data_IF_033213312450
#
_entry.id   IF_033213312450
#
_cell.length_a   1.000
_cell.length_b   1.000
_cell.length_c   1.000
_cell.angle_alpha   90.00
_cell.angle_beta   90.00
_cell.angle_gamma   90.00
#
_symmetry.space_group_name_H-M   'P 1'
#
loop_
_entity.id
_entity.type
_entity.pdbx_description
1 polymer ?
#
# COMPACT_ATOMS: atom_id res chain seq x y z
N UNK A 1 -3.92 18.70 6.41
CA UNK A 1 -5.09 19.59 5.86
C UNK A 1 -6.73 19.57 6.34
N UNK A 2 -6.83 21.06 6.55
CA UNK A 2 -8.05 20.60 7.09
C UNK A 2 -9.29 20.43 6.43
N UNK A 3 -10.05 19.69 6.86
CA UNK A 3 -10.88 18.76 5.63
C UNK A 3 -12.50 19.41 6.06
N UNK A 4 -12.84 19.78 4.65
CA UNK A 4 -14.68 20.56 4.73
C UNK A 4 -15.62 19.58 4.63
N UNK A 5 -16.51 19.50 5.35
CA UNK A 5 -17.55 18.32 5.34
C UNK A 5 -19.06 18.83 4.05
N UNK A 6 -18.86 17.54 3.41
CA UNK A 6 -19.73 17.72 1.87
C UNK A 6 -19.43 16.11 1.16
N UNK A 7 -20.70 15.25 1.87
CA UNK A 7 -21.10 13.93 0.91
C UNK A 7 -20.18 13.27 0.74
N UNK A 8 -19.08 12.74 1.45
CA UNK A 8 -18.11 11.64 1.38
C UNK A 8 -19.02 10.10 1.43
N UNK A 9 -18.76 9.11 0.31
CA UNK A 9 -19.83 7.99 0.65
C UNK A 9 -19.20 7.33 1.56
N UNK A 10 -19.71 6.39 2.12
CA UNK A 10 -19.49 5.38 3.39
C UNK A 10 -18.41 4.70 3.01
N UNK A 11 -16.94 4.59 3.63
CA UNK A 11 -16.06 3.54 3.19
C UNK A 11 -16.69 2.66 4.74
N UNK A 12 -15.62 1.58 4.25
CA UNK A 12 -15.71 0.22 5.15
C UNK A 12 -14.80 -0.42 4.83
N UNK A 13 -13.77 -0.32 5.38
CA UNK A 13 -12.61 -1.36 5.80
C UNK A 13 -12.25 -2.53 6.79
N UNK A 14 -11.65 -3.51 5.94
CA UNK A 14 -11.39 -4.48 6.81
C UNK A 14 -10.10 -5.41 6.63
N UNK A 15 -9.14 -5.96 7.34
CA UNK A 15 -8.12 -6.74 6.92
C UNK A 15 -8.97 -8.33 7.39
N UNK A 16 -8.61 -9.16 6.54
CA UNK A 16 -8.80 -10.70 6.80
C UNK A 16 -7.22 -11.98 7.24
N UNK A 17 -7.75 -12.51 8.64
CA UNK A 17 -6.62 -12.38 9.34
C UNK A 17 -6.55 -13.95 9.50
N UNK A 18 -7.88 -14.86 9.54
CA UNK A 18 -8.16 -15.71 9.39
C UNK A 18 -6.88 -16.94 8.16
N UNK A 19 -6.11 -18.27 9.19
CA UNK A 19 -5.20 -18.93 8.03
C UNK A 19 -6.76 -20.01 8.15
N UNK A 20 -6.79 -20.43 6.64
CA UNK A 20 -7.41 -21.44 5.90
C UNK A 20 -7.28 -23.10 6.60
N UNK A 21 -7.72 -23.54 6.86
CA UNK A 21 -7.23 -24.85 7.10
C UNK A 21 -7.42 -25.88 6.02
N UNK A 22 -7.12 -25.83 4.87
CA UNK A 22 -6.46 -26.26 3.45
C UNK A 22 -5.11 -25.99 3.53
N UNK A 23 -4.81 -24.83 3.80
CA UNK A 23 -3.60 -24.76 3.52
C UNK A 23 -2.45 -24.90 5.24
N UNK A 24 -3.13 -25.62 6.17
CA UNK A 24 -2.56 -26.17 7.43
C UNK A 24 -1.41 -26.71 7.40
N UNK A 25 -1.20 -27.78 6.68
CA UNK A 25 0.28 -28.56 6.04
C UNK A 25 1.27 -28.35 5.10
N UNK A 26 0.69 -27.07 4.77
CA UNK A 26 2.13 -26.37 3.55
C UNK A 26 2.98 -25.17 4.64
N UNK A 27 1.46 -24.21 5.14
CA UNK A 27 1.84 -23.01 5.79
C UNK A 27 2.01 -23.05 7.32
N UNK A 28 3.00 -22.59 7.54
CA UNK A 28 3.26 -22.22 9.53
C UNK A 28 2.54 -21.65 9.96
N UNK A 29 2.11 -22.12 11.04
CA UNK A 29 0.85 -21.94 12.09
C UNK A 29 1.00 -19.91 12.79
N UNK A 30 1.99 -19.88 12.57
CA UNK A 30 2.13 -18.25 12.76
C UNK A 30 2.17 -17.57 11.82
N UNK A 31 2.12 -17.99 10.33
CA UNK A 31 1.84 -17.29 9.67
C UNK A 31 0.25 -16.68 8.80
N UNK A 32 0.30 -15.08 8.95
CA UNK A 32 -1.39 -14.88 8.56
C UNK A 32 -1.51 -15.13 7.47
N UNK A 33 -3.35 -15.06 7.06
CA UNK A 33 -3.61 -15.01 5.84
C UNK A 33 -2.70 -14.66 4.92
N UNK A 34 -2.27 -15.38 4.03
CA UNK A 34 -1.48 -15.05 2.45
C UNK A 34 -2.70 -14.13 1.35
N UNK A 35 -1.96 -13.62 0.34
CA UNK A 35 -3.14 -12.90 -0.52
C UNK A 35 -4.31 -14.28 -1.56
N UNK A 36 -5.17 -13.29 -1.37
CA UNK A 36 -6.29 -14.05 -1.77
C UNK A 36 -7.20 -15.06 -1.17
N UNK A 37 -6.48 -15.72 -0.06
CA UNK A 37 -7.17 -16.84 1.28
C UNK A 37 -8.43 -16.35 1.56
N UNK A 38 -9.12 -15.33 1.09
CA UNK A 38 -10.01 -14.04 1.66
C UNK A 38 -11.22 -15.22 0.46
N UNK A 39 -11.28 -15.41 -0.43
CA UNK A 39 -11.78 -15.42 -1.54
C UNK A 39 -12.73 -16.33 -1.50
N UNK A 40 -12.46 -17.76 -1.06
CA UNK A 40 -12.99 -18.85 -0.85
C UNK A 40 -13.87 -18.60 0.40
N UNK A 41 -13.79 -17.73 1.22
CA UNK A 41 -14.47 -17.40 2.27
C UNK A 41 -15.95 -16.41 1.60
N UNK A 42 -15.87 -15.43 1.02
CA UNK A 42 -16.78 -14.30 0.29
C UNK A 42 -17.84 -14.97 -0.95
N UNK A 43 -16.77 -16.54 -1.22
CA UNK A 43 -17.99 -16.89 -2.66
C UNK A 43 -18.55 -18.56 -2.04
N UNK A 44 -18.11 -18.64 -0.55
CA UNK A 44 -18.48 -20.08 -0.65
C UNK A 44 -17.29 -21.36 -0.44
N UNK A 45 -16.82 -22.00 0.05
CA UNK A 45 -16.15 -23.15 -0.27
C UNK A 45 -16.74 -23.93 -1.05
N UNK A 46 -18.61 -24.55 -1.71
CA UNK A 46 -18.98 -24.74 -2.39
C UNK A 46 -18.20 -24.58 -3.89
N UNK A 47 -18.13 -23.61 -3.92
CA UNK A 47 -17.49 -22.61 -5.61
C UNK A 47 -15.95 -23.14 -6.09
N UNK A 48 -15.35 -23.36 -4.75
CA UNK A 48 -13.87 -23.87 -5.12
C UNK A 48 -13.87 -25.29 -4.98
N UNK A 49 -14.93 -26.27 -5.34
CA UNK A 49 -14.72 -27.73 -5.23
C UNK A 49 -14.30 -28.69 -3.92
N UNK A 50 -13.75 -27.92 -2.11
CA UNK A 50 -13.75 -28.30 -1.46
C UNK A 50 -14.42 -28.34 -0.33
N UNK A 51 -16.04 -28.69 -1.28
CA UNK A 51 -16.87 -30.37 -0.48
C UNK A 51 -16.84 -31.77 -0.48
N UNK A 52 -15.64 -31.82 -0.65
CA UNK A 52 -14.70 -33.27 -1.20
C UNK A 52 -14.79 -34.28 0.70
N UNK A 53 -15.76 -34.29 1.28
CA UNK A 53 -15.54 -35.23 2.59
C UNK A 53 -14.48 -36.56 2.22
N UNK A 54 -14.23 -36.77 1.08
CA UNK A 54 -13.16 -37.76 0.05
C UNK A 54 -11.59 -37.00 0.20
N UNK A 55 -11.45 -36.12 0.36
CA UNK A 55 -10.45 -35.23 0.46
C UNK A 55 -9.60 -35.11 1.75
N UNK A 56 -9.87 -35.39 3.22
CA UNK A 56 -9.28 -35.12 4.16
C UNK A 56 -9.19 -33.48 4.33
N UNK A 57 -9.28 -32.39 2.95
CA UNK A 57 -8.61 -31.19 3.12
C UNK A 57 -10.11 -30.50 3.18
N UNK A 58 -11.01 -30.51 4.03
CA UNK A 58 -12.23 -30.24 4.36
C UNK A 58 -12.38 -28.66 5.24
N UNK A 59 -13.17 -27.80 4.67
CA UNK A 59 -13.17 -26.56 5.37
C UNK A 59 -13.72 -26.87 7.07
N UNK A 60 -13.61 -26.22 7.99
CA UNK A 60 -14.27 -26.23 9.50
C UNK A 60 -15.60 -26.19 9.42
N UNK A 61 -15.99 -26.46 10.60
CA UNK A 61 -17.36 -25.32 10.77
C UNK A 61 -17.47 -24.51 11.24
N UNK A 62 -16.28 -23.79 11.88
CA UNK A 62 -16.01 -22.29 12.27
C UNK A 62 -15.52 -22.08 10.97
N UNK A 63 -14.88 -22.54 9.96
CA UNK A 63 -14.92 -21.70 8.78
C UNK A 63 -15.84 -21.21 7.87
N UNK A 64 -16.36 -22.59 7.94
CA UNK A 64 -18.00 -22.33 7.50
C UNK A 64 -19.15 -21.46 8.22
N UNK A 65 -19.05 -21.21 9.61
CA UNK A 65 -19.31 -20.04 9.84
C UNK A 65 -18.58 -18.71 9.75
N UNK A 66 -17.40 -18.28 9.24
CA UNK A 66 -16.65 -17.45 9.09
C UNK A 66 -17.08 -16.92 7.72
N UNK A 67 -17.39 -18.09 6.62
CA UNK A 67 -17.68 -18.26 5.29
C UNK A 67 -19.17 -17.61 5.76
N UNK A 68 -20.36 -17.99 6.37
CA UNK A 68 -21.24 -17.23 5.98
C UNK A 68 -21.79 -15.84 6.94
N UNK A 69 -21.02 -15.30 7.89
CA UNK A 69 -20.79 -13.92 8.25
C UNK A 69 -20.31 -13.54 7.14
N UNK A 70 -19.23 -13.91 6.32
CA UNK A 70 -18.44 -12.85 5.48
C UNK A 70 -19.38 -12.74 4.16
N UNK A 71 -20.09 -13.52 3.39
CA UNK A 71 -21.50 -13.74 2.65
C UNK A 71 -22.62 -12.74 2.96
N UNK A 72 -22.57 -12.89 4.05
CA UNK A 72 -24.23 -11.76 4.94
C UNK A 72 -23.56 -10.17 4.89
N UNK A 73 -22.19 -10.01 5.37
CA UNK A 73 -21.39 -8.57 4.66
C UNK A 73 -21.73 -8.37 3.75
N UNK A 74 -21.09 -9.30 3.01
CA UNK A 74 -21.26 -8.51 1.18
C UNK A 74 -22.34 -8.30 0.32
N UNK A 75 -23.41 -9.08 0.75
CA UNK A 75 -24.47 -9.21 0.37
C UNK A 75 -25.42 -8.32 1.32
N UNK A 76 -25.15 -7.44 2.11
CA UNK A 76 -25.82 -6.61 2.43
C UNK A 76 -25.33 -5.30 2.16
N UNK A 77 -23.69 -5.18 1.94
CA UNK A 77 -23.11 -4.16 1.63
C UNK A 77 -23.48 -4.09 -0.04
N UNK A 78 -23.70 -4.97 -1.20
CA UNK A 78 -24.25 -4.80 -2.30
C UNK A 78 -25.65 -4.79 -2.05
N UNK A 79 -26.72 -5.11 -1.08
CA UNK A 79 -27.50 -4.45 -1.55
C UNK A 79 -28.11 -3.29 -1.13
N UNK A 80 -27.51 -2.30 -0.02
CA UNK A 80 -28.00 -0.98 0.64
C UNK A 80 -26.26 -0.22 0.83
N UNK A 81 -25.49 -0.34 0.50
CA UNK A 81 -23.70 0.41 0.61
C UNK A 81 -23.76 0.19 2.15
N UNK A 82 -24.28 -0.98 2.96
CA UNK A 82 -23.90 -1.08 4.66
C UNK A 82 -23.58 -2.42 4.72
N UNK A 83 -22.35 -2.45 5.04
CA UNK A 83 -22.87 -4.20 5.64
C UNK A 83 -23.32 -4.59 6.57
N UNK A 84 -23.94 -4.17 7.58
CA UNK A 84 -24.15 -4.39 8.77
C UNK A 84 -25.93 -5.12 9.00
N UNK A 85 -25.61 -6.02 9.92
CA UNK A 85 -27.71 -6.83 9.75
C UNK A 85 -27.37 -7.60 11.31
N UNK A 86 -28.83 -8.34 11.04
CA UNK A 86 -28.89 -8.98 12.65
C UNK A 86 -28.11 -9.99 12.21
N UNK A 87 -27.44 -10.33 13.99
CA UNK A 87 -26.23 -11.48 13.90
C UNK A 87 -25.05 -11.28 13.51
N UNK A 88 -24.56 -9.86 13.23
CA UNK A 88 -23.16 -9.66 12.60
C UNK A 88 -22.79 -8.54 13.93
N UNK A 89 -21.53 -8.91 13.95
CA UNK A 89 -20.59 -7.34 14.60
C UNK A 89 -20.91 -6.40 13.64
N UNK A 90 -20.66 -5.14 15.13
CA UNK A 90 -21.15 -3.92 13.71
C UNK A 90 -19.76 -3.63 12.74
N UNK A 91 -20.05 -3.45 11.64
CA UNK A 91 -19.20 -2.78 10.70
C UNK A 91 -18.91 -1.53 10.87
N UNK A 92 -17.99 -0.89 11.70
CA UNK A 92 -17.87 0.65 11.60
C UNK A 92 -17.85 1.35 10.12
N UNK A 93 -18.26 2.32 9.95
CA UNK A 93 -17.59 3.53 8.80
C UNK A 93 -15.87 3.48 9.00
N UNK A 94 -15.22 3.62 7.88
CA UNK A 94 -14.14 4.13 8.22
C UNK A 94 -14.09 5.66 8.03
N UNK A 95 -13.55 6.35 9.21
CA UNK A 95 -13.65 7.89 9.48
C UNK A 95 -12.26 7.97 9.78
N UNK A 96 -12.24 9.33 10.69
CA UNK A 96 -11.21 9.86 12.00
C UNK A 96 -11.26 8.65 12.70
N UNK A 97 -11.87 8.45 12.99
CA UNK A 97 -11.27 6.74 14.03
C UNK A 97 -10.34 5.94 13.76
N UNK A 98 -10.04 5.91 12.58
CA UNK A 98 -10.03 4.74 11.77
C UNK A 98 -10.13 3.18 11.89
N UNK A 99 -11.35 3.19 12.30
CA UNK A 99 -11.90 1.96 13.11
C UNK A 99 -12.03 1.06 11.48
N UNK A 100 -11.51 -0.16 11.49
CA UNK A 100 -11.58 -1.22 10.56
C UNK A 100 -12.38 -2.75 11.25
N UNK A 101 -13.09 -3.72 10.09
CA UNK A 101 -13.43 -5.35 10.76
C UNK A 101 -11.82 -5.79 10.26
N UNK A 102 -11.94 -6.25 11.70
CA UNK A 102 -10.44 -7.78 11.58
C UNK A 102 -11.56 -8.94 11.48
N UNK A 103 -11.47 -9.44 10.25
CA UNK A 103 -12.27 -10.97 9.78
C UNK A 103 -11.37 -12.07 10.08
N UNK A 104 -11.67 -12.83 11.24
CA UNK A 104 -11.53 -14.23 11.58
C UNK A 104 -12.66 -15.04 12.14
N UNK A 105 -12.34 -16.06 12.91
CA UNK A 105 -13.54 -16.80 13.52
C UNK A 105 -14.34 -16.24 14.49
N UNK A 106 -13.51 -15.20 15.31
CA UNK A 106 -14.06 -14.15 15.86
C UNK A 106 -14.01 -12.66 15.36
N UNK A 107 -14.93 -12.18 14.60
CA UNK A 107 -14.14 -11.10 13.93
C UNK A 107 -14.33 -9.93 15.24
N UNK A 108 -13.36 -8.78 14.99
CA UNK A 108 -13.32 -7.98 15.88
C UNK A 108 -12.83 -6.56 15.51
N UNK A 109 -13.03 -5.43 15.95
CA UNK A 109 -13.02 -3.87 15.59
C UNK A 109 -11.29 -3.77 15.56
N UNK A 110 -10.93 -3.19 14.98
CA UNK A 110 -9.63 -2.51 14.79
C UNK A 110 -8.97 -1.01 15.08
N UNK A 111 -8.34 -0.48 15.44
CA UNK A 111 -7.81 0.95 14.80
C UNK A 111 -6.68 1.31 13.88
N UNK A 112 -6.85 2.42 13.66
CA UNK A 112 -5.61 2.64 12.85
C UNK A 112 -4.36 1.53 11.93
N UNK A 113 -5.15 1.31 11.09
CA UNK A 113 -4.46 -0.22 10.70
C UNK A 113 -3.17 0.86 9.74
N UNK A 114 -2.09 -1.00 10.50
CA UNK A 114 -0.42 -0.40 9.86
C UNK A 114 -0.27 0.63 10.29
N UNK A 115 -0.48 1.77 11.04
CA UNK A 115 -0.05 3.20 10.71
C UNK A 115 1.49 3.62 10.90
N UNK A 116 2.20 2.72 11.79
CA UNK A 116 3.71 2.82 11.46
C UNK A 116 4.05 2.54 9.81
N UNK A 117 3.69 1.92 9.21
CA UNK A 117 4.21 1.14 8.24
C UNK A 117 3.69 2.39 7.25
N UNK A 118 2.50 2.83 7.42
CA UNK A 118 1.71 3.93 6.42
C UNK A 118 2.65 5.11 6.57
N UNK A 119 2.81 5.71 7.81
CA UNK A 119 3.82 7.01 7.88
C UNK A 119 4.96 6.51 7.33
N UNK A 120 5.89 5.18 7.59
CA UNK A 120 7.46 5.07 6.75
C UNK A 120 7.05 5.19 4.92
N UNK A 121 5.78 4.47 4.59
CA UNK A 121 5.90 4.80 2.67
C UNK A 121 5.25 5.76 2.46
N UNK A 122 4.73 7.27 3.25
CA UNK A 122 3.95 8.48 2.73
C UNK A 122 4.94 9.43 3.35
N UNK A 123 5.63 9.36 4.45
CA UNK A 123 5.88 10.15 4.99
C UNK A 123 8.04 10.08 5.22
N UNK A 124 8.00 9.05 5.78
CA UNK A 124 9.91 8.45 6.27
C UNK A 124 10.47 8.14 5.03
N UNK A 125 9.97 7.60 4.09
CA UNK A 125 10.85 7.29 3.09
C UNK A 125 10.79 8.19 1.79
N UNK A 126 9.87 9.15 1.38
CA UNK A 126 10.16 9.84 0.73
C UNK A 126 11.12 11.11 1.08
N UNK A 127 10.87 11.52 2.56
CA UNK A 127 12.26 12.47 2.91
C UNK A 127 13.07 11.70 3.25
N UNK A 128 13.43 10.80 3.28
CA UNK A 128 14.83 10.19 3.04
C UNK A 128 15.31 10.08 2.02
N UNK A 129 14.98 9.66 0.92
CA UNK A 129 15.06 9.79 -0.52
C UNK A 129 15.45 10.95 -0.98
N UNK A 130 14.92 12.41 -0.90
CA UNK A 130 15.02 13.57 -1.17
C UNK A 130 16.27 14.23 -0.36
N UNK A 131 16.59 13.67 1.02
CA UNK A 131 17.89 14.11 1.55
C UNK A 131 19.05 13.44 1.38
N UNK A 132 18.91 11.98 0.63
CA UNK A 132 20.17 11.29 -0.38
C UNK A 132 20.25 11.69 -1.48
N UNK A 133 19.27 12.24 -2.34
CA UNK A 133 19.54 13.14 -3.55
C UNK A 133 20.00 14.60 -3.40
N UNK A 134 19.67 15.23 -2.81
CA UNK A 134 20.26 16.78 -2.35
C UNK A 134 21.63 16.37 -2.21
N UNK A 135 21.75 15.68 -0.95
CA UNK A 135 23.32 15.47 -0.34
C UNK A 135 23.89 15.00 -1.51
N UNK A 136 23.33 14.12 -2.13
CA UNK A 136 24.25 13.33 -3.16
C UNK A 136 24.76 14.99 -5.18
N UNK A 137 23.77 15.74 -4.76
CA UNK A 137 23.67 16.37 -5.74
C UNK A 137 24.72 17.87 -4.92
N UNK A 138 24.79 18.10 -3.39
CA UNK A 138 25.74 18.95 -3.24
C UNK A 138 27.47 18.30 -3.05
N UNK A 139 27.23 16.82 -3.05
CA UNK A 139 28.56 15.87 -3.16
C UNK A 139 29.10 16.23 -4.60
N UNK A 140 28.44 16.31 -5.74
CA UNK A 140 28.89 16.54 -6.88
C UNK A 140 28.77 17.53 -7.35
N UNK A 141 28.31 18.76 -6.84
CA UNK A 141 28.65 20.25 -7.04
C UNK A 141 30.47 20.04 -6.33
N UNK A 142 30.13 20.08 -4.91
CA UNK A 142 31.83 19.79 -4.47
C UNK A 142 32.46 18.88 -5.19
N UNK A 143 32.40 18.40 -6.20
CA UNK A 143 33.46 17.78 -6.91
C UNK A 143 33.80 18.20 -7.77
N UNK A 144 32.66 19.20 -8.55
CA UNK A 144 32.69 19.52 -10.11
C UNK A 144 33.62 20.82 -9.37
N UNK A 145 34.81 21.07 -10.32
CA UNK A 145 35.78 21.88 -9.81
C UNK A 145 35.16 23.30 -9.64
N UNK A 146 35.07 24.26 -9.06
CA UNK A 146 34.67 25.36 -8.77
C UNK A 146 35.41 26.50 -9.67
N UNK A 147 35.11 26.00 -10.93
CA UNK A 147 35.87 27.04 -11.75
C UNK A 147 35.22 28.90 -12.00
N UNK A 148 36.17 29.28 -11.24
CA UNK A 148 35.97 30.75 -10.30
C UNK A 148 35.38 31.30 -11.83
N UNK A 149 34.20 32.29 -11.40
CA UNK A 149 33.83 33.37 -12.21
C UNK A 149 34.70 34.03 -13.12
N UNK A 150 35.48 33.41 -14.27
CA UNK A 150 36.51 34.33 -14.59
C UNK A 150 35.83 35.76 -15.33
N UNK A 151 35.74 36.76 -14.26
CA UNK A 151 35.62 38.34 -14.59
C UNK A 151 35.76 38.78 -16.38
N UNK A 152 35.13 38.78 -16.97
CA UNK A 152 35.51 39.24 -18.21
C UNK A 152 35.65 40.68 -18.16
N UNK A 153 36.87 41.33 -17.95
CA UNK A 153 36.74 42.54 -18.09
C UNK A 153 36.86 43.16 -19.15
N UNK A 154 35.38 44.13 -18.99
CA UNK A 154 35.27 44.38 -20.68
C UNK A 154 36.03 45.87 -21.20
N UNK A 155 37.07 45.61 -21.37
CA UNK A 155 37.93 46.62 -22.61
C UNK A 155 37.32 46.80 -23.66
N UNK A 156 36.60 48.22 -24.02
CA UNK A 156 35.73 48.75 -24.95
C UNK A 156 36.87 48.40 -25.98
N UNK A 157 36.60 47.50 -27.08
CA UNK A 157 36.94 47.91 -28.64
C UNK A 157 35.89 47.20 -29.66
N UNK A 158 35.58 47.78 -30.65
CA UNK A 158 34.86 47.88 -31.80
C UNK A 158 34.80 47.13 -33.29
N UNK A 159 33.78 46.10 -34.05
CA UNK A 159 33.47 45.50 -34.46
C UNK A 159 33.97 43.84 -34.53
N UNK A 160 32.92 43.57 -34.82
CA UNK A 160 33.10 41.91 -35.95
C UNK A 160 32.74 40.42 -35.26
N UNK A 161 31.35 40.14 -35.05
CA UNK A 161 31.04 38.97 -35.25
C UNK A 161 31.60 37.90 -35.68
N UNK A 162 32.10 36.51 -34.93
CA UNK A 162 32.46 35.09 -35.08
C UNK A 162 32.35 34.43 -33.74
N UNK A 163 31.40 33.93 -34.19
CA UNK A 163 30.97 32.45 -33.47
C UNK A 163 32.00 31.55 -33.94
N UNK A 164 32.72 30.90 -33.40
CA UNK A 164 33.76 29.76 -33.51
C UNK A 164 33.52 28.48 -32.11
N UNK A 165 32.20 27.71 -32.89
CA UNK A 165 32.32 26.44 -31.87
C UNK A 165 33.64 25.68 -32.63
N UNK A 166 34.16 25.55 -31.06
CA UNK A 166 35.62 24.05 -30.90
C UNK A 166 35.05 23.07 -30.82
N UNK A 167 34.81 22.38 -31.55
CA UNK A 167 34.59 20.85 -30.84
C UNK A 167 35.40 20.35 -29.92
N UNK A 168 34.48 19.38 -29.30
CA UNK A 168 35.16 18.36 -28.04
C UNK A 168 35.78 17.22 -28.18
N UNK A 169 36.88 17.05 -27.75
CA UNK A 169 37.59 16.04 -27.66
C UNK A 169 37.86 15.58 -26.70
N UNK A 170 37.82 14.03 -26.61
CA UNK A 170 37.39 12.30 -26.13
C UNK A 170 38.88 12.37 -25.53
N UNK A 171 39.54 12.34 -24.53
CA UNK A 171 41.35 11.56 -23.83
C UNK A 171 40.45 10.51 -23.35
N UNK A 172 41.05 8.99 -23.50
CA UNK A 172 41.06 8.12 -23.17
C UNK A 172 41.94 8.42 -22.37
N UNK A 173 41.78 7.50 -21.27
CA UNK A 173 42.23 7.23 -19.98
C UNK A 173 42.68 5.80 -20.03
N UNK A 174 44.37 5.42 -20.09
CA UNK A 174 44.62 3.57 -20.07
C UNK A 174 44.46 2.84 -17.98
#
# INVERSE_FOLDING_TARGET
VAFSPGSWAPVYFCEFQHQPSFFKDIKLSYLRSDHGEEVPFVFGASIWGSHSESSGAGITGEEELLSRKMRKYWANFARNGNPNGEGLLRWPIFNQEEQYMQLNVQPTVGRAPKARRLQFWTEILPQKVRELMEAKGEYTELQLPVVGRVGCGGGRERGGLECRWGSVGCTHTH
#
